data_IF_640650873949
#
_entry.id   IF_640650873949
#
_cell.length_a   1.000
_cell.length_b   1.000
_cell.length_c   1.000
_cell.angle_alpha   90.00
_cell.angle_beta   90.00
_cell.angle_gamma   90.00
#
_symmetry.space_group_name_H-M   'P 1'
#
loop_
_entity.id
_entity.type
_entity.pdbx_description
1 polymer ?
#
# COMPACT_ATOMS: atom_id res chain seq x y z
N UNK A 1 1.48 -3.10 -19.59
CA UNK A 1 1.99 -1.60 -20.22
C UNK A 1 3.24 -1.23 -19.33
N UNK A 2 4.23 -0.51 -19.59
CA UNK A 2 5.46 -0.12 -18.99
C UNK A 2 4.99 0.84 -17.43
N UNK A 3 5.66 0.58 -16.53
CA UNK A 3 5.97 0.78 -15.38
C UNK A 3 6.66 2.12 -14.93
N UNK A 4 6.11 3.07 -15.55
CA UNK A 4 7.24 4.31 -16.02
C UNK A 4 7.74 5.18 -14.83
N UNK A 5 6.54 5.26 -13.24
CA UNK A 5 6.80 5.90 -12.47
C UNK A 5 7.02 5.48 -11.39
N UNK A 6 6.85 4.41 -11.41
CA UNK A 6 7.72 3.53 -10.25
C UNK A 6 9.00 3.83 -10.30
N UNK A 7 9.97 3.49 -10.91
CA UNK A 7 11.45 3.47 -11.26
C UNK A 7 11.94 4.60 -10.03
N UNK A 8 11.49 5.81 -10.92
CA UNK A 8 11.93 6.95 -10.39
C UNK A 8 11.61 7.33 -8.94
N UNK A 9 10.37 6.96 -8.62
CA UNK A 9 9.79 6.80 -6.98
C UNK A 9 11.00 5.98 -6.27
N UNK A 10 10.97 5.15 -6.47
CA UNK A 10 11.42 4.02 -6.04
C UNK A 10 12.84 4.48 -5.74
N UNK A 11 13.93 5.06 -7.16
CA UNK A 11 15.02 5.53 -6.73
C UNK A 11 15.36 6.85 -5.53
N UNK A 12 13.87 7.48 -5.70
CA UNK A 12 14.16 8.78 -4.90
C UNK A 12 13.87 8.11 -3.01
N UNK A 13 13.07 7.66 -3.07
CA UNK A 13 12.84 6.89 -1.83
C UNK A 13 13.85 6.05 -1.65
N UNK A 14 15.01 5.34 -1.96
CA UNK A 14 15.90 4.64 -1.65
C UNK A 14 17.03 5.61 -1.07
N UNK A 15 17.13 7.04 -2.37
CA UNK A 15 17.88 8.51 -1.78
C UNK A 15 17.65 8.54 -0.17
N UNK A 16 16.32 9.29 -0.12
CA UNK A 16 16.10 9.48 1.31
C UNK A 16 16.29 8.22 1.85
N UNK A 17 15.66 7.22 1.96
CA UNK A 17 16.66 6.21 3.18
C UNK A 17 17.62 6.30 3.58
N UNK A 18 18.62 6.19 2.38
CA UNK A 18 20.22 6.49 2.91
C UNK A 18 20.49 7.78 3.24
N UNK A 19 20.30 9.16 2.67
CA UNK A 19 20.37 10.05 3.34
C UNK A 19 19.73 9.83 4.86
N UNK A 20 18.60 9.38 5.27
CA UNK A 20 18.40 9.50 6.65
C UNK A 20 19.41 8.28 7.42
N UNK A 21 20.27 7.46 7.40
CA UNK A 21 20.51 6.03 7.71
C UNK A 21 19.44 5.27 8.33
N UNK A 22 18.47 4.55 7.21
CA UNK A 22 17.19 4.14 7.84
C UNK A 22 17.41 2.53 7.17
N UNK A 23 17.80 1.67 8.52
CA UNK A 23 18.10 0.33 8.75
C UNK A 23 16.90 -0.12 8.77
N UNK A 24 16.83 -1.34 7.77
CA UNK A 24 15.80 -2.29 7.46
C UNK A 24 15.90 -3.80 7.85
N UNK A 25 14.89 -4.09 8.45
CA UNK A 25 14.41 -5.61 8.83
C UNK A 25 13.42 -5.80 8.14
N UNK A 26 13.55 -6.66 7.21
CA UNK A 26 12.24 -7.47 6.65
C UNK A 26 12.61 -9.23 7.21
N UNK A 27 11.00 -9.78 7.41
CA UNK A 27 10.83 -10.84 7.79
C UNK A 27 9.57 -11.55 6.61
N UNK A 28 9.58 -12.45 6.49
CA UNK A 28 8.64 -13.10 5.78
C UNK A 28 8.10 -12.38 4.65
N UNK A 29 8.74 -12.42 3.46
CA UNK A 29 9.06 -11.66 2.04
C UNK A 29 8.71 -13.25 1.60
N UNK A 30 8.97 -13.75 1.56
CA UNK A 30 8.73 -15.48 0.76
C UNK A 30 7.08 -15.66 1.04
N UNK A 31 6.37 -14.95 2.16
CA UNK A 31 4.92 -15.30 1.75
C UNK A 31 4.28 -14.06 0.86
N UNK A 32 4.93 -13.27 0.31
CA UNK A 32 4.48 -12.42 -0.90
C UNK A 32 4.12 -13.72 -1.97
N UNK A 33 3.02 -13.23 -3.21
CA UNK A 33 3.11 -14.26 -4.71
C UNK A 33 3.81 -13.50 -5.11
N UNK A 34 4.45 -14.61 -6.17
CA UNK A 34 5.15 -14.02 -7.51
C UNK A 34 4.41 -14.34 -8.71
N UNK A 35 3.28 -14.57 -8.42
CA UNK A 35 2.27 -14.36 -9.51
C UNK A 35 0.47 -14.43 -8.44
N UNK A 36 -0.46 -13.72 -9.90
CA UNK A 36 -1.49 -13.83 -9.17
C UNK A 36 -1.66 -12.68 -8.04
N UNK A 37 -2.79 -12.15 -8.18
CA UNK A 37 -3.34 -11.31 -6.97
C UNK A 37 -3.80 -11.59 -5.19
N UNK A 38 -3.15 -10.65 -4.90
CA UNK A 38 -3.50 -10.29 -3.44
C UNK A 38 -3.67 -9.21 -2.57
N UNK A 39 -4.49 -9.17 -1.12
CA UNK A 39 -4.50 -7.79 -0.39
C UNK A 39 -3.79 -7.97 0.75
N UNK A 40 -2.69 -7.57 0.43
CA UNK A 40 -1.68 -7.10 1.87
C UNK A 40 -2.40 -6.23 2.79
N UNK A 41 -2.64 -6.33 4.12
CA UNK A 41 -3.10 -5.68 5.11
C UNK A 41 -2.23 -5.35 6.31
N UNK A 42 -1.74 -4.34 5.91
CA UNK A 42 -0.71 -3.52 7.19
C UNK A 42 -1.56 -2.58 8.18
N UNK A 43 -1.28 -2.92 9.61
CA UNK A 43 -1.41 -1.79 10.56
C UNK A 43 -0.98 -0.10 9.79
N UNK A 44 -1.09 0.52 10.30
CA UNK A 44 -0.96 2.36 10.12
C UNK A 44 -0.55 3.04 11.08
N UNK A 45 0.72 3.64 10.77
CA UNK A 45 1.33 4.25 11.93
C UNK A 45 1.74 5.80 11.47
N UNK A 46 2.35 5.78 10.01
CA UNK A 46 2.92 7.02 9.88
C UNK A 46 2.52 7.08 8.41
N UNK A 47 2.88 8.46 7.90
CA UNK A 47 2.61 8.87 6.30
C UNK A 47 3.04 7.97 5.70
N UNK A 48 4.37 7.90 5.77
CA UNK A 48 5.17 6.44 4.78
C UNK A 48 5.05 5.54 4.50
N UNK A 49 4.30 4.79 5.08
CA UNK A 49 3.65 3.31 5.69
C UNK A 49 3.99 2.57 3.88
N UNK A 50 3.28 3.43 2.71
CA UNK A 50 2.92 2.80 1.91
C UNK A 50 4.65 2.90 0.90
N UNK A 51 5.78 3.24 1.30
CA UNK A 51 6.77 3.44 0.84
C UNK A 51 7.98 2.75 1.58
N UNK A 52 7.55 2.12 2.54
CA UNK A 52 7.97 1.02 3.49
C UNK A 52 7.82 -0.41 3.24
N UNK A 53 6.28 -0.21 3.19
CA UNK A 53 6.12 -2.19 2.66
C UNK A 53 6.39 -1.41 1.15
N UNK A 54 6.36 -0.67 0.36
CA UNK A 54 6.70 -1.00 -1.27
C UNK A 54 7.80 -1.36 -1.09
N UNK A 55 8.83 -0.80 -0.37
CA UNK A 55 10.48 -1.32 -0.72
C UNK A 55 10.79 -3.02 -0.07
N UNK A 56 10.14 -3.28 0.87
CA UNK A 56 10.23 -4.73 1.30
C UNK A 56 9.70 -5.87 0.07
N UNK A 57 8.75 -5.06 -0.73
CA UNK A 57 8.04 -5.69 -1.87
C UNK A 57 9.27 -5.55 -3.00
N UNK A 58 10.12 -4.75 -3.50
CA UNK A 58 11.03 -4.59 -4.46
C UNK A 58 11.33 -5.99 -4.88
N UNK A 59 12.02 -6.81 -4.09
CA UNK A 59 12.50 -8.22 -4.80
C UNK A 59 11.73 -8.71 -5.34
N UNK A 60 10.37 -8.75 -5.29
CA UNK A 60 9.27 -9.32 -6.41
C UNK A 60 9.43 -8.99 -7.23
N UNK A 61 9.81 -8.17 -7.97
CA UNK A 61 9.69 -7.33 -9.12
C UNK A 61 8.44 -6.70 -9.81
N UNK A 62 7.65 -6.87 -8.75
CA UNK A 62 5.89 -6.69 -8.72
C UNK A 62 5.88 -5.32 -7.59
N UNK A 63 5.05 -4.40 -8.17
CA UNK A 63 4.46 -2.97 -7.50
C UNK A 63 3.00 -3.64 -6.52
N UNK A 64 3.00 -2.94 -5.73
CA UNK A 64 1.50 -3.14 -4.85
C UNK A 64 0.68 -1.71 -4.74
N UNK A 65 -0.56 -2.01 -5.39
CA UNK A 65 -0.91 -0.85 -5.88
C UNK A 65 -2.14 -0.85 -4.53
N UNK A 66 -1.53 0.46 -3.40
CA UNK A 66 -1.91 0.67 -2.45
C UNK A 66 -3.51 1.75 -2.87
N UNK A 67 -4.39 1.50 -1.62
CA UNK A 67 -5.70 2.16 -1.81
C UNK A 67 -5.86 3.45 -0.44
N UNK A 68 -5.97 4.54 -1.56
CA UNK A 68 -5.27 5.58 -1.22
C UNK A 68 -6.77 6.82 -0.99
N UNK A 69 -6.60 7.60 0.16
CA UNK A 69 -7.76 8.54 -0.05
C UNK A 69 -8.25 9.56 -1.26
N UNK A 70 -9.25 9.38 -1.52
CA UNK A 70 -9.32 10.84 -2.71
C UNK A 70 -8.22 11.96 -3.02
N UNK A 71 -8.77 12.66 -1.76
CA UNK A 71 -7.84 13.89 -1.48
C UNK A 71 -6.79 13.99 -1.51
N UNK A 72 -6.15 12.65 -1.80
CA UNK A 72 -4.34 12.59 -2.16
C UNK A 72 -4.37 12.33 -3.30
N UNK A 73 -5.32 11.88 -4.32
CA UNK A 73 -5.20 12.00 -5.44
C UNK A 73 -5.66 13.22 -6.17
N UNK A 74 -6.27 13.94 -5.56
CA UNK A 74 -6.47 15.63 -6.26
C UNK A 74 -5.24 16.55 -6.04
N UNK A 75 -4.51 16.03 -5.02
CA UNK A 75 -3.09 16.51 -4.59
C UNK A 75 -2.84 17.49 -5.96
N UNK A 76 -2.02 18.08 -6.36
CA UNK A 76 -1.49 18.57 -7.95
C UNK A 76 0.05 17.70 -7.97
N UNK A 77 0.68 17.86 -6.64
CA UNK A 77 1.68 16.96 -7.05
C UNK A 77 1.87 14.98 -6.81
N UNK A 78 0.85 14.73 -5.64
CA UNK A 78 0.99 13.45 -5.50
C UNK A 78 0.21 12.84 -6.50
N UNK A 79 -1.01 13.51 -6.98
CA UNK A 79 -1.81 13.21 -7.99
C UNK A 79 -1.49 12.38 -8.70
N UNK A 80 -0.98 12.89 -9.60
CA UNK A 80 -0.37 12.27 -10.74
C UNK A 80 0.53 11.10 -10.51
N UNK A 81 1.46 11.19 -9.62
CA UNK A 81 2.53 9.87 -8.96
C UNK A 81 1.58 8.88 -8.49
N UNK A 82 0.17 8.98 -8.12
CA UNK A 82 -0.55 7.86 -7.59
C UNK A 82 -1.19 6.84 -8.66
N UNK A 83 -1.90 8.61 -9.63
CA UNK A 83 -2.65 7.70 -10.91
C UNK A 83 -1.05 6.68 -11.82
N UNK A 84 0.11 7.79 -11.68
CA UNK A 84 0.85 6.84 -13.10
C UNK A 84 1.58 5.28 -12.18
N UNK A 85 1.61 5.46 -10.69
CA UNK A 85 1.67 4.06 -10.16
C UNK A 85 0.79 2.91 -9.94
N UNK A 86 -0.84 3.53 -10.77
CA UNK A 86 -1.54 2.39 -10.68
C UNK A 86 -2.56 2.50 -9.38
N UNK A 87 -2.17 3.38 -7.72
CA UNK A 87 -3.00 2.90 -6.84
C UNK A 87 -4.45 3.53 -7.04
N UNK A 88 -5.03 3.17 -6.20
CA UNK A 88 -6.62 2.76 -6.32
C UNK A 88 -6.86 4.46 -5.86
N UNK A 89 -8.28 4.85 -6.41
CA UNK A 89 -8.56 5.93 -5.06
C UNK A 89 -9.45 5.77 -4.69
N UNK A 90 -9.88 5.68 -3.08
CA UNK A 90 -11.06 5.29 -2.31
C UNK A 90 -11.72 6.70 -1.68
N UNK A 91 -12.85 7.08 -2.67
CA UNK A 91 -13.88 7.76 -1.99
C UNK A 91 -14.46 6.88 -1.23
N UNK A 92 -14.96 8.23 -0.09
CA UNK A 92 -15.56 7.33 0.96
C UNK A 92 -17.14 7.80 1.15
N UNK A 93 -17.54 8.58 0.13
CA UNK A 93 -19.12 9.00 -0.40
C UNK A 93 -19.04 7.73 -1.45
N UNK A 94 -18.71 7.44 -2.46
CA UNK A 94 -19.12 6.70 -3.13
C UNK A 94 -17.65 5.58 -3.23
N UNK A 95 -17.96 4.45 -1.93
CA UNK A 95 -17.07 3.30 -1.85
C UNK A 95 -17.35 2.05 -2.59
N UNK A 96 -18.29 2.26 -3.45
CA UNK A 96 -18.52 1.25 -4.34
C UNK A 96 -17.40 0.61 -5.82
N UNK A 97 -17.33 2.19 -6.51
CA UNK A 97 -16.95 2.55 -7.27
C UNK A 97 -15.09 1.91 -6.61
N UNK A 98 -14.44 2.37 -5.28
CA UNK A 98 -13.30 2.36 -5.16
C UNK A 98 -13.02 0.46 -4.96
N UNK A 99 -14.14 -0.07 -4.23
CA UNK A 99 -14.34 -1.22 -4.19
C UNK A 99 -14.16 -2.17 -5.83
N UNK A 100 -15.10 -2.23 -6.47
CA UNK A 100 -15.01 -2.85 -7.76
C UNK A 100 -13.29 -2.62 -8.24
N UNK A 101 -13.01 -1.38 -8.54
CA UNK A 101 -11.66 -0.89 -8.97
C UNK A 101 -10.34 -1.78 -8.43
N UNK A 102 -11.02 -1.96 -6.87
CA UNK A 102 -10.12 -3.12 -6.11
C UNK A 102 -9.54 -4.26 -6.76
N UNK A 103 -11.26 -4.30 -6.72
CA UNK A 103 -11.71 -6.08 -6.94
C UNK A 103 -11.20 -6.25 -8.28
N UNK A 104 -10.62 -5.40 -9.51
CA UNK A 104 -10.54 -5.93 -10.62
C UNK A 104 -9.15 -5.63 -10.83
N UNK A 105 -8.33 -5.01 -10.20
CA UNK A 105 -6.72 -4.82 -10.03
C UNK A 105 -6.74 -6.73 -9.41
N UNK A 106 -7.08 -7.11 -7.98
CA UNK A 106 -7.06 -8.73 -7.69
C UNK A 106 -7.10 -9.60 -8.73
N UNK A 107 -8.02 -9.54 -9.79
CA UNK A 107 -8.49 -10.05 -10.16
C UNK A 107 -7.34 -10.49 -11.61
N UNK A 108 -6.60 -9.09 -11.88
CA UNK A 108 -5.59 -9.21 -13.08
C UNK A 108 -4.54 -8.98 -12.70
N UNK A 109 -4.36 -10.01 -11.40
CA UNK A 109 -3.30 -10.03 -10.77
C UNK A 109 -2.80 -8.98 -10.21
N UNK A 110 -3.18 -8.31 -9.88
CA UNK A 110 -1.86 -7.16 -8.93
C UNK A 110 -2.18 -7.34 -7.93
N UNK A 111 -0.97 -7.14 -6.92
CA UNK A 111 -1.21 -7.12 -5.54
C UNK A 111 -1.85 -5.50 -4.44
N UNK A 112 -2.61 -6.04 -3.98
CA UNK A 112 -3.49 -4.61 -3.60
C UNK A 112 -3.25 -4.09 -2.27
N UNK A 113 -2.09 -2.94 -1.76
CA UNK A 113 -2.27 -2.58 0.15
C UNK A 113 -3.50 -2.06 0.33
N UNK A 114 -4.08 -2.56 1.37
CA UNK A 114 -4.61 -1.51 2.57
C UNK A 114 -4.47 -1.78 3.57
N UNK A 115 -4.77 -0.23 4.27
CA UNK A 115 -4.86 0.25 5.85
C UNK A 115 -6.14 -0.05 6.62
N UNK A 116 -6.62 -1.34 7.03
CA UNK A 116 -7.88 -1.81 7.13
C UNK A 116 -8.42 -0.61 8.71
N UNK A 117 -7.09 -0.23 9.21
CA UNK A 117 -7.36 0.94 9.85
C UNK A 117 -7.99 1.83 9.94
N UNK A 118 -8.64 2.48 8.51
CA UNK A 118 -8.73 3.62 7.48
C UNK A 118 -8.16 5.15 8.44
N UNK A 119 -6.83 4.86 8.92
CA UNK A 119 -6.28 6.04 9.55
C UNK A 119 -5.04 5.79 10.08
N UNK A 120 -4.09 6.71 10.28
CA UNK A 120 -2.63 6.52 10.74
C UNK A 120 -3.40 6.42 12.56
N UNK A 121 -2.51 5.46 13.36
CA UNK A 121 -2.75 5.43 14.28
C UNK A 121 -1.82 6.32 15.08
N UNK A 122 -2.38 7.18 16.30
CA UNK A 122 -1.62 8.28 17.09
C UNK A 122 -1.32 7.63 18.32
N UNK A 123 -1.71 6.56 18.68
CA UNK A 123 -1.64 5.55 20.32
C UNK A 123 -0.14 4.79 19.88
N UNK A 124 -0.24 4.62 18.21
CA UNK A 124 1.00 3.25 17.93
C UNK A 124 0.76 2.08 18.11
N UNK A 125 -1.16 1.81 19.05
CA UNK A 125 -1.78 0.63 19.08
C UNK A 125 -2.45 0.15 17.44
N UNK A 126 -2.65 -0.95 17.75
CA UNK A 126 -3.67 -1.91 16.52
C UNK A 126 -5.05 -1.25 16.87
N UNK A 127 -5.40 -0.88 15.87
CA UNK A 127 -6.76 0.03 16.44
C UNK A 127 -7.61 -0.97 15.61
N UNK A 128 -8.92 -0.76 15.60
CA UNK A 128 -10.36 -1.67 15.29
C UNK A 128 -9.53 -1.77 13.75
N UNK A 129 -10.26 -2.70 13.07
CA UNK A 129 -10.12 -2.98 11.44
C UNK A 129 -11.51 -3.09 11.04
N UNK A 130 -11.57 -2.60 9.67
CA UNK A 130 -12.75 -2.23 8.82
C UNK A 130 -12.58 -4.03 8.24
N UNK A 131 -13.72 -4.55 7.57
CA UNK A 131 -13.81 -5.84 7.08
C UNK A 131 -13.29 -5.56 5.77
N UNK A 132 -13.19 -4.84 4.68
CA UNK A 132 -12.96 -4.10 3.54
C UNK A 132 -11.79 -4.88 2.74
N UNK A 133 -10.71 -5.22 3.56
CA UNK A 133 -9.55 -6.28 3.07
C UNK A 133 -9.79 -7.63 2.72
N UNK A 134 -10.98 -8.06 3.80
CA UNK A 134 -11.51 -9.74 3.72
C UNK A 134 -12.65 -9.71 2.78
N UNK A 135 -13.59 -8.80 2.85
CA UNK A 135 -14.16 -8.49 1.49
C UNK A 135 -13.57 -8.50 0.10
N UNK A 136 -12.70 -7.90 -0.16
CA UNK A 136 -11.80 -8.05 -1.18
C UNK A 136 -11.22 -8.75 -1.75
N UNK A 137 -10.39 -9.54 -0.53
CA UNK A 137 -10.33 -11.06 -1.26
C UNK A 137 -11.21 -12.24 -1.05
N UNK A 138 -11.95 -12.27 -0.31
CA UNK A 138 -13.19 -13.07 -1.06
C UNK A 138 -14.11 -13.06 -2.24
N UNK A 139 -14.14 -11.77 -2.60
CA UNK A 139 -15.06 -11.45 -3.59
C UNK A 139 -14.01 -11.82 -4.67
N UNK A 140 -12.62 -11.59 -4.53
CA UNK A 140 -11.43 -12.05 -6.23
C UNK A 140 -10.96 -13.64 -5.90
N UNK A 141 -11.33 -13.87 -4.67
CA UNK A 141 -10.55 -15.36 -4.83
C UNK A 141 -8.93 -15.45 -4.67
N UNK A 142 -9.01 -14.40 -3.71
CA UNK A 142 -7.46 -14.30 -3.64
C UNK A 142 -6.85 -14.45 -1.92
N UNK A 143 -5.55 -14.22 -1.52
CA UNK A 143 -5.32 -14.65 -0.26
C UNK A 143 -4.87 -13.20 0.65
N UNK A 144 -5.43 -13.23 1.89
CA UNK A 144 -4.58 -12.04 2.55
C UNK A 144 -3.66 -12.38 3.05
N UNK A 145 -2.42 -11.33 3.17
CA UNK A 145 -1.21 -11.58 3.87
C UNK A 145 -1.45 -10.53 4.53
N UNK A 146 -1.14 -10.56 5.69
CA UNK A 146 -1.36 -9.48 7.04
C UNK A 146 0.28 -8.96 7.07
N UNK A 147 0.55 -7.67 7.09
CA UNK A 147 2.20 -7.32 7.47
C UNK A 147 1.84 -6.54 8.57
N UNK A 148 2.90 -6.19 9.04
CA UNK A 148 3.28 -5.20 10.44
C UNK A 148 4.24 -4.53 9.81
N UNK A 149 4.04 -3.28 9.98
CA UNK A 149 5.03 -2.31 10.26
C UNK A 149 5.72 -1.63 11.38
N UNK A 150 6.79 -1.53 12.01
CA UNK A 150 7.17 -0.75 13.35
C UNK A 150 8.70 0.04 12.65
N UNK A 151 8.57 1.29 13.38
CA UNK A 151 9.56 2.28 13.50
C UNK A 151 9.10 3.20 12.42
N UNK A 152 8.31 3.36 11.31
CA UNK A 152 7.96 4.48 10.39
C UNK A 152 7.31 5.17 11.29
N UNK A 153 7.05 5.46 12.31
CA UNK A 153 6.30 6.67 13.22
C UNK A 153 7.55 7.39 13.33
N UNK A 154 8.88 6.87 13.86
CA UNK A 154 9.65 7.66 13.94
C UNK A 154 10.37 8.93 13.29
N UNK A 155 9.74 8.86 11.69
CA UNK A 155 9.99 8.87 10.87
C UNK A 155 9.40 10.56 10.40
N UNK A 156 7.76 10.06 10.16
CA UNK A 156 6.65 11.15 9.99
C UNK A 156 5.17 10.51 10.05
N UNK A 157 4.97 10.72 11.73
CA UNK A 157 3.62 10.74 12.21
C UNK A 157 2.49 11.94 12.11
N UNK A 158 1.30 11.28 12.05
CA UNK A 158 0.24 12.42 11.96
C UNK A 158 0.32 13.24 13.32
#
# INVERSE_FOLDING_TARGET
>A
MAELVYPPVIALFKAVWKGLDIQFEFEGQENLPRKGGAVLASNHISYLDFAFIGTGALHLKRYIRFMAKKGAFDNKIAGPLLRGMKHISVDRENGGASFVAALRALRDGEIVGIFPEATISTSFEIKAMKSGAVRLAMGAGVPVIPVVIWGSQRIWTK
#
